data_IF_336000517085
#
_entry.id   IF_336000517085
#
_cell.length_a   1.000
_cell.length_b   1.000
_cell.length_c   1.000
_cell.angle_alpha   90.00
_cell.angle_beta   90.00
_cell.angle_gamma   90.00
#
_symmetry.space_group_name_H-M   'P 1'
#
loop_
_entity.id
_entity.type
_entity.pdbx_description
1 polymer ?
#
# COMPACT_ATOMS: atom_id res chain seq x y z
N UNK A 1 -0.53 -6.42 3.27
CA UNK A 1 -0.58 -5.40 3.20
C UNK A 1 -1.53 -4.81 3.75
N UNK A 2 -2.95 -4.59 3.30
CA UNK A 2 -4.12 -3.67 3.41
C UNK A 2 -4.83 -4.60 4.47
N UNK A 3 -4.85 -6.21 4.61
CA UNK A 3 -5.24 -7.14 5.54
C UNK A 3 -5.03 -6.71 7.15
N UNK A 4 -3.43 -6.66 7.21
CA UNK A 4 -2.37 -6.12 8.70
C UNK A 4 -3.23 -4.95 8.33
N UNK A 5 -3.40 -3.60 7.77
CA UNK A 5 -3.68 -2.30 8.25
C UNK A 5 -5.14 -2.25 8.96
N UNK A 6 -6.11 -3.14 8.53
CA UNK A 6 -7.51 -3.56 8.69
C UNK A 6 -7.56 -3.59 9.50
N UNK A 7 -6.84 -5.00 10.22
CA UNK A 7 -6.51 -6.21 11.48
C UNK A 7 -6.15 -4.88 12.27
N UNK A 8 -4.94 -4.21 12.60
CA UNK A 8 -4.75 -3.49 13.17
C UNK A 8 -5.11 -1.80 13.90
N UNK A 9 -6.08 -1.65 12.61
CA UNK A 9 -7.02 -0.53 12.90
C UNK A 9 -8.52 -0.97 14.01
N UNK A 10 -8.65 -2.14 13.81
CA UNK A 10 -9.88 -2.96 14.36
C UNK A 10 -9.49 -2.55 16.06
N UNK A 11 -8.25 -3.41 15.61
CA UNK A 11 -7.74 -3.83 17.15
C UNK A 11 -7.20 -2.30 17.72
N UNK A 12 -7.05 -1.23 16.99
CA UNK A 12 -7.53 0.17 17.99
C UNK A 12 -5.46 0.29 18.67
N UNK A 13 -5.09 0.18 17.68
CA UNK A 13 -3.32 -0.07 18.05
C UNK A 13 -2.99 2.06 18.27
N UNK A 14 -3.95 2.77 18.27
CA UNK A 14 -3.38 4.33 18.51
C UNK A 14 -2.95 4.72 19.09
N UNK A 15 -1.40 5.33 19.23
CA UNK A 15 -0.92 5.53 20.25
C UNK A 15 0.26 4.61 20.29
N UNK A 16 0.16 3.08 20.24
CA UNK A 16 0.92 1.75 20.31
C UNK A 16 2.09 1.78 19.80
N UNK A 17 3.01 1.11 19.67
CA UNK A 17 4.34 0.51 19.05
C UNK A 17 3.74 -0.94 18.79
N UNK A 18 3.88 -1.38 17.54
CA UNK A 18 3.56 -2.40 16.45
C UNK A 18 4.72 -2.56 16.20
N UNK A 19 5.00 -4.30 16.84
CA UNK A 19 6.39 -5.18 16.31
C UNK A 19 5.69 -6.53 15.94
N UNK A 20 6.40 -6.68 14.44
CA UNK A 20 5.68 -7.54 13.99
C UNK A 20 6.87 -9.03 14.35
N UNK A 21 6.42 -10.29 14.70
CA UNK A 21 7.36 -11.28 14.67
C UNK A 21 6.69 -12.94 15.03
N UNK A 22 6.95 -13.30 14.87
CA UNK A 22 6.91 -15.11 14.39
C UNK A 22 7.24 -15.81 12.78
N UNK A 23 7.00 -16.84 12.85
CA UNK A 23 7.98 -17.21 11.45
C UNK A 23 7.17 -17.03 10.15
N UNK A 24 6.21 -16.09 10.04
CA UNK A 24 5.67 -15.44 8.94
C UNK A 24 6.58 -14.55 8.22
N UNK A 25 7.40 -13.44 9.50
CA UNK A 25 8.22 -12.69 8.96
C UNK A 25 9.10 -12.55 7.99
N UNK A 26 10.13 -14.00 8.40
CA UNK A 26 11.05 -14.07 7.27
C UNK A 26 10.41 -14.15 6.12
N UNK A 27 8.80 -14.67 5.34
CA UNK A 27 8.58 -15.05 4.44
C UNK A 27 8.31 -13.08 3.64
N UNK A 28 8.03 -11.99 4.80
CA UNK A 28 8.05 -10.73 3.98
C UNK A 28 8.74 -10.06 3.64
N UNK A 29 9.25 -9.69 2.27
CA UNK A 29 10.16 -9.18 1.76
C UNK A 29 10.43 -7.65 2.71
N UNK A 30 11.34 -7.38 2.32
CA UNK A 30 11.91 -5.66 3.25
C UNK A 30 11.50 -4.71 2.68
N UNK A 31 10.79 -4.88 1.47
CA UNK A 31 10.31 -3.73 0.36
C UNK A 31 8.77 -3.74 0.88
N UNK A 32 8.03 -4.92 1.11
CA UNK A 32 6.56 -5.13 1.82
C UNK A 32 6.82 -4.57 3.36
N UNK A 33 7.57 -4.92 4.31
CA UNK A 33 7.79 -4.59 5.18
C UNK A 33 7.71 -3.21 5.53
N UNK A 34 8.32 -2.22 4.95
CA UNK A 34 8.48 -1.26 4.47
C UNK A 34 7.40 0.14 4.04
N UNK A 35 6.58 -0.67 3.17
CA UNK A 35 5.36 -0.46 2.82
C UNK A 35 4.18 -0.46 4.41
N UNK A 36 4.13 -1.46 4.91
CA UNK A 36 3.68 -2.17 6.34
C UNK A 36 3.42 -0.99 7.13
N UNK A 37 5.20 -0.47 6.97
CA UNK A 37 5.56 0.75 7.74
C UNK A 37 4.73 1.89 7.56
N UNK A 38 5.47 2.32 6.44
CA UNK A 38 4.47 3.68 5.62
C UNK A 38 2.93 4.03 6.17
N UNK A 39 2.64 2.77 5.87
CA UNK A 39 0.64 2.62 6.43
C UNK A 39 0.65 3.39 8.03
N UNK A 40 1.62 2.46 8.66
CA UNK A 40 1.05 3.36 10.31
C UNK A 40 0.21 4.04 10.91
N UNK A 41 0.04 5.53 9.89
CA UNK A 41 -1.03 6.56 9.70
C UNK A 41 -2.33 5.92 9.56
N UNK A 42 -2.66 5.22 8.67
CA UNK A 42 -3.69 4.19 8.60
C UNK A 42 -4.63 3.26 9.52
N UNK A 43 -3.14 2.23 9.91
CA UNK A 43 -3.88 1.95 11.44
C UNK A 43 -3.81 2.47 12.85
N UNK A 44 -3.18 3.75 12.33
CA UNK A 44 -3.06 4.72 14.00
C UNK A 44 -1.89 4.39 14.92
N UNK A 45 -0.84 3.86 14.54
CA UNK A 45 0.25 3.33 15.31
C UNK A 45 1.28 4.46 15.07
N UNK A 46 1.83 4.64 16.73
CA UNK A 46 3.17 5.60 16.68
C UNK A 46 4.68 4.86 15.81
N UNK A 47 4.64 3.42 16.14
CA UNK A 47 5.76 2.74 15.13
C UNK A 47 5.22 1.79 14.46
N UNK A 48 5.79 0.93 13.80
CA UNK A 48 5.79 -0.13 13.29
C UNK A 48 7.16 -0.80 13.14
N UNK A 49 7.44 -1.74 13.63
CA UNK A 49 8.80 -1.96 13.88
C UNK A 49 9.11 -3.89 12.95
N UNK A 50 9.57 -4.17 12.31
CA UNK A 50 10.39 -5.39 11.89
C UNK A 50 11.45 -6.05 12.27
N UNK A 51 12.20 -6.81 12.92
CA UNK A 51 13.15 -7.87 13.38
C UNK A 51 13.82 -7.81 12.20
N UNK A 52 15.18 -7.06 11.85
CA UNK A 52 16.64 -7.95 11.43
C UNK A 52 16.55 -9.39 10.99
N UNK A 53 16.97 -9.47 9.59
CA UNK A 53 17.15 -10.56 9.14
C UNK A 53 17.96 -10.71 7.92
N UNK A 54 17.77 -12.34 7.35
CA UNK A 54 19.23 -12.63 5.89
C UNK A 54 17.89 -11.66 4.99
N UNK A 55 16.71 -11.50 4.81
CA UNK A 55 16.08 -10.47 3.96
C UNK A 55 16.51 -9.46 4.24
N UNK A 56 16.72 -8.85 5.01
CA UNK A 56 17.07 -6.89 5.37
C UNK A 56 18.44 -7.25 4.76
N UNK A 57 19.65 -8.21 4.80
CA UNK A 57 20.84 -8.14 4.30
C UNK A 57 20.79 -8.48 3.22
N UNK A 58 20.12 -9.22 2.46
CA UNK A 58 19.88 -9.37 0.93
C UNK A 58 19.56 -8.12 0.54
N UNK A 59 18.51 -7.51 0.76
CA UNK A 59 17.97 -6.23 0.45
C UNK A 59 19.26 -4.80 0.46
N UNK A 60 20.15 -4.97 1.55
CA UNK A 60 21.24 -4.07 1.44
C UNK A 60 22.00 -4.13 0.79
N UNK A 61 22.72 -5.14 0.38
CA UNK A 61 23.40 -6.04 -0.87
C UNK A 61 22.82 -5.41 -1.69
N UNK A 62 21.64 -5.38 -2.22
CA UNK A 62 20.71 -5.61 -3.39
C UNK A 62 21.16 -3.84 -3.94
N UNK A 63 21.26 -2.83 -3.01
CA UNK A 63 20.79 -1.45 -2.55
C UNK A 63 21.99 -1.12 -2.72
N UNK A 64 23.06 -1.98 -2.53
CA UNK A 64 24.63 -1.67 -3.38
C UNK A 64 25.39 -1.53 -1.85
N UNK A 65 24.98 -1.90 -0.57
CA UNK A 65 25.93 -1.70 0.47
C UNK A 65 27.39 -2.62 0.62
N UNK A 66 28.43 -2.61 0.56
CA UNK A 66 29.47 -3.02 1.26
C UNK A 66 29.45 -4.23 1.89
N UNK A 67 30.23 -5.27 1.42
CA UNK A 67 30.00 -6.78 2.30
C UNK A 67 30.32 -6.66 4.10
N UNK A 68 31.17 -5.48 3.81
CA UNK A 68 31.86 -4.76 5.13
C UNK A 68 30.79 -4.48 6.08
N UNK A 69 30.08 -3.51 5.78
CA UNK A 69 28.70 -2.54 5.94
C UNK A 69 27.93 -4.08 6.19
N UNK A 70 27.27 -4.72 5.48
CA UNK A 70 26.35 -5.55 5.79
C UNK A 70 27.15 -7.01 7.17
N UNK A 71 28.62 -7.28 6.98
CA UNK A 71 28.65 -7.92 8.23
C UNK A 71 28.86 -7.17 9.54
N UNK A 72 28.88 -5.88 9.83
CA UNK A 72 29.14 -5.09 10.47
C UNK A 72 27.51 -4.94 11.06
N UNK A 73 26.18 -4.98 10.23
CA UNK A 73 25.29 -4.81 10.27
C UNK A 73 24.51 -5.81 11.07
N UNK A 74 25.04 -6.96 10.29
CA UNK A 74 24.54 -8.44 11.14
C UNK A 74 25.14 -8.81 12.32
N UNK A 75 26.10 -8.27 12.25
CA UNK A 75 26.95 -8.75 13.67
C UNK A 75 26.28 -7.98 14.77
N UNK A 76 26.23 -6.65 14.66
CA UNK A 76 25.83 -5.65 15.52
C UNK A 76 24.20 -5.96 15.85
N UNK A 77 23.62 -6.50 14.90
CA UNK A 77 22.00 -7.05 15.44
C UNK A 77 21.76 -8.23 15.91
N UNK A 78 22.63 -9.08 15.99
CA UNK A 78 23.27 -10.41 16.63
C UNK A 78 23.44 -10.10 18.33
N UNK A 79 24.36 -9.13 18.39
CA UNK A 79 24.73 -8.78 19.77
C UNK A 79 23.44 -8.28 20.49
N UNK A 80 23.08 -7.31 19.33
CA UNK A 80 21.86 -6.52 20.49
C UNK A 80 20.93 -7.10 20.69
N UNK A 81 20.70 -7.89 20.05
CA UNK A 81 19.38 -9.11 20.02
C UNK A 81 17.91 -8.09 19.25
N UNK A 82 18.09 -8.05 17.84
CA UNK A 82 17.73 -7.33 17.23
C UNK A 82 17.45 -8.23 16.07
N UNK A 83 18.35 -9.53 16.02
CA UNK A 83 17.91 -10.32 15.14
C UNK A 83 17.09 -11.36 15.12
N UNK A 84 16.41 -11.39 13.94
CA UNK A 84 15.21 -13.05 14.16
C UNK A 84 15.39 -13.78 14.20
N UNK A 85 14.99 -14.28 15.19
CA UNK A 85 15.19 -15.75 16.25
C UNK A 85 13.47 -16.30 16.04
N UNK A 86 13.61 -17.53 15.30
CA UNK A 86 12.02 -18.26 15.47
C UNK A 86 11.91 -18.84 17.04
N UNK A 87 12.66 -19.23 17.87
CA UNK A 87 13.01 -19.96 18.92
C UNK A 87 12.47 -19.09 19.90
N UNK A 88 12.31 -17.30 19.43
CA UNK A 88 12.39 -16.23 20.63
C UNK A 88 10.79 -15.62 20.88
N UNK A 89 10.22 -16.19 21.48
CA UNK A 89 8.77 -15.41 21.90
C UNK A 89 8.90 -14.25 22.66
N UNK A 90 8.86 -12.67 22.39
CA UNK A 90 8.88 -11.93 23.22
C UNK A 90 7.96 -12.00 23.98
N UNK A 91 8.03 -10.76 24.80
CA UNK A 91 6.72 -10.72 25.81
C UNK A 91 5.86 -9.33 25.55
N UNK A 92 4.75 -9.04 25.23
CA UNK A 92 4.10 -7.55 24.91
C UNK A 92 2.93 -7.97 25.78
N UNK A 93 2.36 -6.50 26.02
CA UNK A 93 1.00 -6.12 26.72
C UNK A 93 0.17 -6.36 26.05
N UNK A 94 -0.35 -6.52 24.58
CA UNK A 94 -1.23 -7.28 23.40
C UNK A 94 -0.87 -7.75 22.32
N UNK A 95 -1.24 -9.08 21.71
CA UNK A 95 -0.66 -9.81 20.61
C UNK A 95 -2.10 -9.90 19.59
N UNK A 96 -1.44 -10.22 18.56
CA UNK A 96 -2.36 -10.08 17.27
C UNK A 96 -1.69 -11.25 16.62
N UNK A 97 -2.69 -12.29 16.24
CA UNK A 97 -2.35 -13.37 14.95
C UNK A 97 -2.88 -12.98 13.96
N UNK A 98 -2.23 -13.87 12.97
CA UNK A 98 -2.30 -13.69 11.58
C UNK A 98 -1.64 -14.54 10.72
N UNK A 99 -2.74 -15.63 10.22
CA UNK A 99 -2.35 -16.44 8.87
C UNK A 99 -2.37 -16.32 7.90
N UNK A 100 -0.42 -15.73 7.60
CA UNK A 100 -0.81 -15.31 6.18
C UNK A 100 -1.38 -16.50 5.11
N UNK A 101 -1.71 -17.09 5.15
CA UNK A 101 -2.48 -18.41 4.62
C UNK A 101 -4.14 -18.00 3.77
N UNK A 102 -4.70 -17.22 4.97
CA UNK A 102 -5.87 -16.71 4.90
C UNK A 102 -6.24 -15.65 4.55
N UNK A 103 -5.01 -14.49 3.96
CA UNK A 103 -5.02 -13.42 2.94
C UNK A 103 -5.33 -13.66 1.44
N UNK A 104 -6.54 -12.99 1.62
CA UNK A 104 -6.68 -12.39 0.26
C UNK A 104 -6.96 -12.05 -0.34
N UNK A 105 -7.10 -11.36 -2.30
CA UNK A 105 -6.31 -10.50 -3.44
C UNK A 105 -7.64 -9.50 -2.89
N UNK A 106 -7.08 -8.26 -2.37
CA UNK A 106 -7.70 -7.07 -1.84
C UNK A 106 -7.60 -6.06 -2.72
N UNK A 107 -8.58 -4.74 -2.52
CA UNK A 107 -7.96 -3.02 -2.94
C UNK A 107 -8.30 -2.36 -1.41
N UNK A 108 -7.59 -1.42 -1.72
CA UNK A 108 -8.58 -0.63 -1.07
C UNK A 108 -9.64 0.19 -1.10
N UNK A 109 -10.11 0.82 0.21
CA UNK A 109 -11.39 1.09 -0.16
C UNK A 109 -11.85 2.51 -0.39
N UNK A 110 -12.58 2.79 -1.27
CA UNK A 110 -12.86 4.64 -1.58
C UNK A 110 -12.78 5.57 -0.94
N UNK A 111 -12.76 5.09 0.49
CA UNK A 111 -12.69 6.32 1.66
C UNK A 111 -11.38 6.72 2.23
N UNK A 112 -11.03 4.85 2.22
CA UNK A 112 -9.81 4.82 3.41
C UNK A 112 -9.07 3.75 2.83
N UNK A 113 -7.58 3.56 3.22
CA UNK A 113 -7.15 2.31 2.74
C UNK A 113 -7.33 0.95 3.96
N UNK A 114 -7.78 1.46 5.32
CA UNK A 114 -8.20 0.34 6.40
C UNK A 114 -9.69 0.04 5.59
N UNK A 115 -10.29 0.71 5.07
CA UNK A 115 -11.81 0.07 4.51
C UNK A 115 -11.30 -0.78 3.78
N UNK A 116 -10.81 -2.01 3.65
CA UNK A 116 -10.19 -3.39 2.58
C UNK A 116 -11.10 -3.67 2.08
N UNK A 117 -11.50 -4.03 0.72
CA UNK A 117 -12.44 -4.80 -0.12
C UNK A 117 -12.08 -6.01 -1.24
N UNK A 118 -12.17 -7.31 -0.81
CA UNK A 118 -12.10 -7.99 -1.19
C UNK A 118 -12.26 -8.44 -2.86
N UNK A 119 -11.45 -8.21 -3.86
CA UNK A 119 -11.13 -8.13 -5.09
C UNK A 119 -12.75 -8.70 -5.65
N UNK A 120 -12.94 -10.03 -5.04
CA UNK A 120 -14.04 -10.65 -5.37
C UNK A 120 -15.48 -9.48 -5.29
N UNK A 121 -15.66 -8.83 -4.89
CA UNK A 121 -16.73 -8.13 -4.48
C UNK A 121 -16.57 -6.87 -4.63
N UNK A 122 -15.61 -6.35 -5.53
CA UNK A 122 -14.68 -5.13 -6.05
C UNK A 122 -15.98 -4.14 -6.70
N UNK A 123 -16.70 -5.13 -7.95
CA UNK A 123 -17.55 -4.01 -8.13
C UNK A 123 -18.80 -4.25 -7.43
N UNK A 124 -19.25 -4.76 -6.95
CA UNK A 124 -20.07 -4.44 -5.78
C UNK A 124 -19.89 -3.05 -5.09
N UNK A 125 -19.12 -3.41 -4.83
CA UNK A 125 -18.46 -2.59 -2.98
C UNK A 125 -18.20 -1.01 -3.72
N UNK A 126 -17.61 -1.12 -5.36
CA UNK A 126 -17.74 0.37 -6.16
C UNK A 126 -18.81 0.83 -6.14
N UNK A 127 -20.05 -0.05 -6.40
CA UNK A 127 -21.89 0.54 -7.07
C UNK A 127 -22.42 0.99 -5.42
N UNK A 128 -21.86 0.36 -4.61
CA UNK A 128 -22.42 0.93 -3.26
C UNK A 128 -21.55 2.55 -2.74
N UNK A 129 -20.17 2.18 -3.06
CA UNK A 129 -19.71 3.44 -2.84
C UNK A 129 -20.46 5.25 -3.82
N UNK A 130 -20.42 4.64 -5.16
CA UNK A 130 -21.08 5.47 -5.44
C UNK A 130 -21.88 6.21 -5.43
N UNK A 131 -22.88 5.47 -4.90
CA UNK A 131 -24.27 6.24 -4.35
C UNK A 131 -24.15 7.47 -3.59
N UNK A 132 -22.75 7.99 -2.84
CA UNK A 132 -22.34 9.00 -2.29
C UNK A 132 -21.87 9.62 -3.19
N UNK A 133 -21.90 9.64 -4.43
CA UNK A 133 -21.26 10.99 -5.44
C UNK A 133 -21.96 11.03 -6.51
N UNK A 134 -22.91 9.88 -6.80
CA UNK A 134 -24.12 10.96 -7.67
C UNK A 134 -25.28 10.45 -7.43
N UNK A 135 -26.24 11.45 -8.13
CA UNK A 135 -27.59 11.06 -8.38
C UNK A 135 -28.33 9.90 -8.14
N UNK A 136 -29.12 9.28 -8.22
CA UNK A 136 -30.39 7.82 -8.01
C UNK A 136 -30.44 8.01 -9.75
N UNK A 137 -30.36 9.12 -10.75
CA UNK A 137 -31.13 8.66 -12.16
C UNK A 137 -29.42 8.42 -12.47
N UNK A 138 -28.49 9.09 -12.37
CA UNK A 138 -27.57 9.58 -12.93
C UNK A 138 -27.00 8.06 -12.89
N UNK A 139 -27.13 7.39 -11.63
CA UNK A 139 -26.99 5.55 -11.35
C UNK A 139 -27.71 5.04 -11.84
N UNK A 140 -28.68 4.24 -12.48
CA UNK A 140 -29.58 3.68 -13.05
C UNK A 140 -28.71 4.15 -14.55
N UNK A 141 -28.44 4.68 -15.41
CA UNK A 141 -27.83 4.78 -16.27
C UNK A 141 -26.48 4.19 -16.63
N UNK A 142 -25.95 4.40 -15.64
CA UNK A 142 -24.33 4.37 -15.07
C UNK A 142 -24.08 2.18 -14.96
N UNK A 143 -25.43 1.90 -14.08
CA UNK A 143 -25.28 0.42 -13.71
C UNK A 143 -25.59 -0.11 -15.03
N UNK A 144 -26.67 0.20 -15.81
CA UNK A 144 -26.71 -0.14 -17.16
C UNK A 144 -25.55 -0.26 -18.24
N UNK A 145 -24.74 0.74 -18.34
CA UNK A 145 -23.61 0.49 -19.51
C UNK A 145 -22.39 0.13 -18.69
N UNK A 146 -22.10 -0.05 -17.64
CA UNK A 146 -21.02 -0.98 -17.13
C UNK A 146 -21.54 -2.28 -17.31
N UNK A 147 -22.82 -3.00 -16.99
CA UNK A 147 -23.04 -4.20 -17.41
C UNK A 147 -23.23 -4.90 -18.84
N UNK A 148 -23.61 -3.66 -19.76
CA UNK A 148 -23.27 -4.36 -20.61
C UNK A 148 -21.89 -4.03 -21.23
N UNK A 149 -20.58 -3.38 -20.75
CA UNK A 149 -19.51 -3.23 -20.80
C UNK A 149 -18.39 -4.54 -20.66
N UNK A 150 -18.78 -5.26 -19.34
CA UNK A 150 -18.18 -6.17 -18.87
C UNK A 150 -18.77 -7.57 -19.87
N UNK A 151 -17.44 -8.41 -20.09
CA UNK A 151 -16.01 -7.96 -19.74
C UNK A 151 -14.98 -7.18 -20.52
N UNK A 152 -15.62 -6.49 -21.55
CA UNK A 152 -14.80 -5.21 -22.52
C UNK A 152 -13.96 -4.62 -21.51
N UNK A 153 -13.00 -3.93 -21.98
CA UNK A 153 -11.62 -4.02 -21.64
C UNK A 153 -11.98 -2.00 -21.58
N UNK A 154 -13.35 -1.61 -22.34
CA UNK A 154 -13.48 -0.27 -22.85
C UNK A 154 -14.04 0.50 -21.28
N UNK A 155 -14.18 2.14 -21.44
CA UNK A 155 -14.84 3.05 -20.53
C UNK A 155 -16.49 2.82 -20.99
N UNK A 156 -17.27 2.70 -20.66
CA UNK A 156 -18.71 3.20 -21.06
C UNK A 156 -18.79 4.50 -21.54
N UNK A 157 -19.02 4.91 -22.84
CA UNK A 157 -18.99 6.20 -23.60
C UNK A 157 -20.91 6.17 -22.74
N UNK A 158 -20.06 7.47 -22.16
CA UNK A 158 -22.03 8.28 -21.68
C UNK A 158 -22.45 8.76 -23.30
N UNK A 159 -22.98 8.46 -23.78
CA UNK A 159 -23.88 9.42 -24.77
C UNK A 159 -24.66 10.61 -24.43
N UNK A 160 -23.57 11.32 -24.21
CA UNK A 160 -24.38 12.82 -24.05
C UNK A 160 -23.79 14.08 -23.51
N UNK A 161 -22.54 13.84 -23.54
CA UNK A 161 -21.13 15.04 -22.81
C UNK A 161 -20.68 15.20 -24.06
N UNK A 162 -20.96 15.23 -25.46
CA UNK A 162 -19.88 15.64 -26.38
C UNK A 162 -20.76 16.73 -27.22
N UNK A 163 -21.71 16.96 -26.71
CA UNK A 163 -21.93 18.40 -27.47
C UNK A 163 -21.52 19.79 -27.12
N UNK A 164 -20.68 19.76 -26.06
CA UNK A 164 -20.16 21.04 -25.42
C UNK A 164 -18.25 21.11 -25.18
N UNK A 165 -17.82 20.00 -25.49
CA UNK A 165 -16.64 20.38 -25.47
C UNK A 165 -16.01 20.32 -26.83
N UNK A 166 -15.98 20.87 -27.53
CA UNK A 166 -15.23 21.43 -28.66
C UNK A 166 -14.21 21.03 -28.19
N UNK A 167 -13.31 20.42 -29.60
CA UNK A 167 -11.82 19.89 -29.30
C UNK A 167 -11.12 20.87 -29.10
N UNK A 168 -10.38 21.21 -28.07
CA UNK A 168 -9.91 22.05 -27.55
C UNK A 168 -8.44 21.67 -28.68
N UNK A 169 -8.60 22.19 -29.59
CA UNK A 169 -7.13 22.58 -30.09
C UNK A 169 -6.10 22.31 -29.21
N UNK A 170 -5.40 21.45 -28.98
CA UNK A 170 -3.99 21.23 -28.59
C UNK A 170 -3.15 22.32 -29.08
N UNK A 171 -3.70 23.82 -29.01
CA UNK A 171 -3.01 25.10 -29.94
C UNK A 171 -1.45 24.87 -29.76
N UNK A 172 -0.75 24.73 -30.53
CA UNK A 172 0.61 24.63 -30.41
C UNK A 172 1.48 25.51 -29.65
N UNK A 173 2.33 24.42 -28.60
CA UNK A 173 2.73 25.25 -27.55
C UNK A 173 2.40 24.63 -26.12
N UNK A 174 2.35 23.58 -25.63
CA UNK A 174 2.61 23.46 -24.23
C UNK A 174 4.18 23.62 -23.92
N UNK A 175 4.26 25.09 -23.61
CA UNK A 175 5.82 25.48 -23.17
C UNK A 175 6.75 23.90 -22.59
N UNK A 176 7.83 23.65 -23.54
CA UNK A 176 8.50 22.84 -22.52
C UNK A 176 8.89 23.42 -21.34
N UNK A 177 8.37 24.02 -21.04
CA UNK A 177 8.92 24.54 -19.54
C UNK A 177 7.59 24.36 -18.43
N UNK A 178 6.82 23.66 -19.10
CA UNK A 178 6.08 23.00 -17.16
C UNK A 178 6.95 21.99 -17.16
N UNK A 179 7.98 22.04 -16.82
CA UNK A 179 9.46 20.58 -16.20
C UNK A 179 8.89 21.15 -15.02
N UNK A 180 9.26 20.12 -14.81
CA UNK A 180 9.92 19.96 -13.36
C UNK A 180 11.25 20.64 -13.74
N UNK A 181 11.70 21.44 -12.34
CA UNK A 181 12.94 22.21 -11.87
C UNK A 181 14.02 21.64 -12.02
N UNK A 182 14.54 21.29 -13.61
CA UNK A 182 16.14 20.87 -13.55
C UNK A 182 16.85 21.93 -13.19
N UNK A 183 17.05 21.95 -12.17
CA UNK A 183 18.32 22.31 -10.79
C UNK A 183 19.22 21.32 -10.69
N UNK A 184 19.92 20.89 -11.96
CA UNK A 184 21.39 20.57 -11.36
C UNK A 184 21.76 21.32 -10.50
N UNK A 185 21.52 20.94 -9.19
CA UNK A 185 22.42 21.21 -7.96
C UNK A 185 24.06 20.84 -8.02
N UNK A 186 24.90 21.23 -8.00
CA UNK A 186 26.07 20.98 -8.35
C UNK A 186 26.60 20.55 -6.92
N UNK A 187 26.67 18.95 -6.62
CA UNK A 187 26.51 18.33 -5.24
C UNK A 187 28.86 18.62 -5.23
N UNK A 188 29.41 19.42 -4.85
CA UNK A 188 30.85 19.21 -4.41
C UNK A 188 31.08 18.03 -3.45
N UNK A 189 31.31 16.87 -4.11
CA UNK A 189 32.03 15.82 -2.59
C UNK A 189 33.42 16.99 -2.44
#
# INVERSE_FOLDING_TARGET
>A
MLTITELLRQHKVVGKFVEFYGPGVSQVPVVDRATIGNMSPEYGSTIAIFPIDAKTTEYLRLTGRSDQQIALVETYAKEQGLWHSEDREPRYSEFLELDLGTVVPSIAGPKRPQDRVHLAHAKQGFREALRDFVSTEELIGYDESVDESFPASDVPSRGGISESLEPHEYGEGIPDDIGRPSKQVPVTL
#
